data_IF_247076994432
#
_entry.id   IF_247076994432
#
_cell.length_a   1.000
_cell.length_b   1.000
_cell.length_c   1.000
_cell.angle_alpha   90.00
_cell.angle_beta   90.00
_cell.angle_gamma   90.00
#
_symmetry.space_group_name_H-M   'P 1'
#
loop_
_entity.id
_entity.type
_entity.pdbx_description
1 polymer ?
#
# COMPACT_ATOMS: atom_id res chain seq x y z
N UNK A 1 43.53 -40.84 -0.15
CA UNK A 1 42.18 -40.27 -0.04
C UNK A 1 41.65 -39.98 -1.79
N UNK A 2 40.80 -40.54 -2.05
CA UNK A 2 39.73 -40.33 -3.60
C UNK A 2 39.40 -39.05 -3.60
N UNK A 3 40.13 -38.11 -4.27
CA UNK A 3 39.40 -36.80 -4.69
C UNK A 3 38.16 -36.95 -5.01
N UNK A 4 36.74 -36.05 -4.31
CA UNK A 4 35.34 -36.42 -4.61
C UNK A 4 35.52 -35.98 -6.08
N UNK A 5 34.26 -37.10 -6.86
CA UNK A 5 34.15 -36.52 -8.29
C UNK A 5 33.22 -35.17 -7.81
N UNK A 6 33.59 -34.04 -9.37
CA UNK A 6 32.65 -32.88 -9.48
C UNK A 6 31.00 -33.36 -9.58
N UNK A 7 29.78 -32.58 -8.95
CA UNK A 7 29.03 -32.39 -8.96
C UNK A 7 28.60 -31.40 -9.02
N UNK A 8 27.30 -31.25 -9.50
CA UNK A 8 26.68 -30.59 -10.36
C UNK A 8 25.44 -30.82 -9.21
N UNK A 9 25.08 -28.82 -8.74
CA UNK A 9 24.08 -28.38 -8.30
C UNK A 9 22.69 -27.51 -9.33
N UNK A 10 21.44 -27.87 -8.52
CA UNK A 10 20.12 -27.94 -10.37
C UNK A 10 19.26 -27.29 -9.27
N UNK A 11 18.71 -26.05 -8.88
CA UNK A 11 18.78 -25.14 -9.74
C UNK A 11 20.19 -24.20 -9.16
N UNK A 12 20.80 -23.62 -10.42
CA UNK A 12 21.61 -22.64 -9.97
C UNK A 12 21.42 -21.51 -8.82
N UNK A 13 22.11 -20.82 -8.72
CA UNK A 13 21.83 -18.98 -7.34
C UNK A 13 19.88 -18.98 -8.21
N UNK A 14 19.30 -19.01 -7.13
CA UNK A 14 17.77 -19.07 -7.57
C UNK A 14 17.48 -17.85 -6.32
N UNK A 15 16.05 -17.09 -7.05
CA UNK A 15 15.21 -16.16 -6.40
C UNK A 15 13.82 -16.54 -6.22
N UNK A 16 13.43 -17.09 -4.84
CA UNK A 16 12.42 -17.82 -4.52
C UNK A 16 11.36 -17.32 -3.21
N UNK A 17 10.22 -17.51 -3.72
CA UNK A 17 9.46 -17.06 -2.75
C UNK A 17 9.06 -18.09 -1.60
N UNK A 18 8.72 -17.36 -0.54
CA UNK A 18 8.33 -17.96 0.60
C UNK A 18 6.96 -18.27 0.28
N UNK A 19 6.47 -19.67 0.92
CA UNK A 19 5.16 -20.56 0.25
C UNK A 19 5.40 -21.74 -0.79
N UNK A 20 6.32 -21.28 -1.80
CA UNK A 20 6.98 -22.15 -2.82
C UNK A 20 7.42 -23.62 -2.74
N UNK A 21 7.69 -24.72 -3.20
CA UNK A 21 8.27 -25.86 -3.19
C UNK A 21 9.76 -25.65 -4.33
N UNK A 22 10.77 -26.04 -4.15
CA UNK A 22 12.10 -26.10 -5.09
C UNK A 22 12.40 -27.30 -4.89
N UNK A 23 12.68 -27.79 -6.25
CA UNK A 23 13.32 -29.21 -6.48
C UNK A 23 14.43 -28.91 -6.49
N UNK A 24 15.64 -29.65 -5.74
CA UNK A 24 16.86 -29.54 -5.84
C UNK A 24 17.72 -31.08 -6.13
N UNK A 25 18.28 -30.64 -7.46
CA UNK A 25 19.00 -32.23 -7.55
C UNK A 25 20.52 -31.58 -7.26
N UNK A 26 21.24 -33.06 -6.95
CA UNK A 26 22.51 -33.12 -6.63
C UNK A 26 23.39 -34.02 -7.93
N UNK A 27 23.77 -34.21 -8.72
CA UNK A 27 24.35 -35.14 -9.37
C UNK A 27 26.10 -35.38 -9.77
N UNK A 28 26.65 -36.40 -9.66
CA UNK A 28 28.16 -36.42 -10.38
C UNK A 28 28.18 -35.96 -11.97
N UNK A 29 29.66 -35.43 -12.21
CA UNK A 29 29.68 -35.49 -13.42
C UNK A 29 30.55 -36.72 -13.87
N UNK A 30 30.14 -37.45 -14.80
CA UNK A 30 30.80 -38.56 -15.49
C UNK A 30 31.42 -39.23 -14.73
N UNK A 31 31.45 -40.28 -14.15
CA UNK A 31 32.00 -41.44 -13.30
C UNK A 31 32.10 -41.97 -11.40
N UNK A 32 31.60 -40.65 -11.33
CA UNK A 32 31.17 -40.64 -9.72
C UNK A 32 29.75 -41.16 -9.52
N UNK A 33 29.65 -42.30 -8.75
CA UNK A 33 28.14 -42.30 -8.19
C UNK A 33 28.17 -41.85 -6.45
N UNK A 34 27.21 -40.89 -6.37
CA UNK A 34 26.77 -40.19 -5.02
C UNK A 34 26.16 -40.93 -4.39
N UNK A 35 26.83 -42.36 -3.61
CA UNK A 35 25.93 -42.53 -2.76
C UNK A 35 25.41 -42.29 -1.18
N UNK A 36 26.51 -41.13 -0.83
CA UNK A 36 25.95 -41.14 0.32
C UNK A 36 25.97 -39.54 0.74
N UNK A 37 25.53 -38.49 -0.84
CA UNK A 37 25.39 -37.20 -0.41
C UNK A 37 23.90 -37.05 0.10
N UNK A 38 24.25 -35.51 1.40
CA UNK A 38 23.29 -34.92 1.37
C UNK A 38 23.52 -33.64 1.59
N UNK A 39 22.05 -33.27 1.83
CA UNK A 39 21.69 -31.91 1.55
C UNK A 39 22.11 -30.88 2.37
N UNK A 40 22.87 -29.81 2.71
CA UNK A 40 23.21 -28.72 4.08
C UNK A 40 22.23 -27.57 3.80
N UNK A 41 21.69 -27.49 4.51
CA UNK A 41 20.88 -25.83 4.66
C UNK A 41 21.61 -25.11 5.74
N UNK A 42 22.24 -23.77 5.41
CA UNK A 42 23.01 -22.91 5.37
C UNK A 42 22.34 -21.83 5.90
N UNK A 43 21.21 -21.47 6.77
CA UNK A 43 20.67 -19.77 6.94
C UNK A 43 21.92 -18.76 7.60
N UNK A 44 21.67 -17.27 7.87
CA UNK A 44 22.39 -16.56 8.98
C UNK A 44 22.33 -17.14 10.60
N UNK A 45 21.71 -17.66 10.59
CA UNK A 45 21.05 -18.52 12.32
C UNK A 45 21.39 -20.13 12.86
N UNK A 46 21.10 -20.62 11.33
CA UNK A 46 20.64 -22.04 11.90
C UNK A 46 21.89 -22.89 10.60
N UNK A 47 22.33 -24.16 10.90
CA UNK A 47 23.04 -25.56 9.69
C UNK A 47 22.35 -26.87 10.11
N UNK A 48 21.22 -26.91 8.74
CA UNK A 48 20.77 -28.15 9.56
C UNK A 48 21.08 -28.94 8.13
N UNK A 49 21.35 -30.23 8.35
CA UNK A 49 21.48 -31.42 7.21
C UNK A 49 20.22 -32.12 7.16
N UNK A 50 19.86 -31.74 5.84
CA UNK A 50 18.44 -32.58 5.28
C UNK A 50 18.58 -34.41 5.97
N UNK A 51 17.62 -34.50 6.08
CA UNK A 51 17.52 -36.72 6.64
C UNK A 51 17.31 -37.03 5.10
N UNK A 52 17.64 -37.83 5.40
CA UNK A 52 17.88 -38.77 3.83
C UNK A 52 16.17 -39.27 3.22
N UNK A 53 15.92 -39.39 4.73
CA UNK A 53 14.11 -39.86 4.10
C UNK A 53 13.26 -38.95 3.27
N UNK A 54 13.94 -37.49 3.23
CA UNK A 54 13.40 -36.41 2.45
C UNK A 54 13.88 -36.26 0.61
N UNK A 55 14.93 -37.46 0.53
CA UNK A 55 16.20 -37.62 -0.39
C UNK A 55 15.22 -38.53 -1.20
N UNK A 56 15.13 -38.45 -2.51
CA UNK A 56 14.92 -39.57 -4.03
C UNK A 56 16.33 -39.99 -5.03
N UNK A 57 16.41 -40.91 -5.13
CA UNK A 57 17.38 -41.04 -6.36
C UNK A 57 17.06 -40.36 -7.50
N UNK A 58 17.95 -39.86 -7.78
CA UNK A 58 17.76 -38.65 -9.36
C UNK A 58 18.63 -39.89 -10.48
N UNK A 59 18.17 -40.36 -11.02
CA UNK A 59 19.26 -41.41 -11.92
C UNK A 59 20.18 -42.20 -11.21
N UNK A 60 20.97 -42.83 -12.14
CA UNK A 60 22.07 -43.52 -11.48
C UNK A 60 23.23 -42.90 -10.92
N UNK A 61 23.05 -41.36 -10.71
CA UNK A 61 24.28 -40.78 -10.33
C UNK A 61 24.12 -39.31 -9.48
N UNK A 62 22.63 -39.91 -8.99
CA UNK A 62 22.45 -38.44 -8.48
C UNK A 62 21.25 -38.45 -7.24
N UNK A 63 20.97 -37.21 -6.38
CA UNK A 63 19.93 -37.50 -5.50
C UNK A 63 18.89 -36.23 -5.64
N UNK A 64 17.89 -36.10 -5.55
CA UNK A 64 17.03 -34.68 -5.21
C UNK A 64 16.51 -34.93 -4.00
N UNK A 65 16.00 -33.29 -3.78
CA UNK A 65 15.33 -33.27 -2.36
C UNK A 65 14.11 -32.37 -3.09
N UNK A 66 12.72 -32.44 -2.32
CA UNK A 66 12.11 -31.33 -2.20
C UNK A 66 12.23 -29.92 -1.18
N UNK A 67 12.68 -29.05 -1.27
CA UNK A 67 12.87 -27.86 -0.44
C UNK A 67 11.28 -26.71 -0.01
N UNK A 68 10.69 -26.92 0.67
CA UNK A 68 9.45 -26.17 1.00
C UNK A 68 9.97 -24.60 1.86
N UNK A 69 9.97 -23.47 0.80
CA UNK A 69 10.37 -22.40 1.31
C UNK A 69 9.63 -21.75 2.31
N UNK A 70 10.05 -21.44 3.45
CA UNK A 70 9.37 -21.12 4.71
C UNK A 70 9.46 -19.77 5.21
N UNK A 71 8.62 -19.11 6.36
CA UNK A 71 9.45 -18.25 6.63
C UNK A 71 10.76 -18.14 7.67
N UNK A 72 11.00 -19.28 8.21
CA UNK A 72 12.06 -19.43 8.80
C UNK A 72 13.43 -19.28 8.67
N UNK A 73 13.85 -19.17 6.62
CA UNK A 73 15.13 -19.59 6.04
C UNK A 73 15.56 -17.96 5.84
N UNK A 74 16.63 -17.46 6.00
CA UNK A 74 16.77 -16.11 5.54
C UNK A 74 16.93 -15.84 4.42
N UNK A 75 16.87 -14.42 4.55
CA UNK A 75 16.89 -13.87 3.00
C UNK A 75 17.69 -13.85 1.93
N UNK A 76 19.16 -14.72 2.67
CA UNK A 76 20.10 -15.41 1.63
C UNK A 76 20.39 -16.73 2.56
N UNK A 77 19.99 -18.07 1.77
CA UNK A 77 20.21 -19.32 2.70
C UNK A 77 20.67 -19.67 1.65
N UNK A 78 22.07 -20.28 1.74
CA UNK A 78 22.65 -21.60 1.19
C UNK A 78 22.64 -23.23 1.50
N UNK A 79 22.27 -23.55 0.24
CA UNK A 79 22.30 -24.99 -0.18
C UNK A 79 23.54 -26.22 -0.63
N UNK A 80 24.01 -26.61 0.25
CA UNK A 80 25.25 -27.37 -0.16
C UNK A 80 24.57 -28.85 -0.73
N UNK A 81 25.20 -29.58 -1.61
CA UNK A 81 25.66 -30.73 -1.39
C UNK A 81 27.19 -31.25 -1.00
N UNK A 82 26.85 -32.32 0.17
CA UNK A 82 27.98 -33.08 0.66
C UNK A 82 28.18 -34.54 0.26
N UNK A 83 29.33 -34.75 0.37
CA UNK A 83 29.50 -36.43 0.46
C UNK A 83 30.82 -36.40 1.25
N UNK A 84 30.22 -37.49 2.40
CA UNK A 84 31.59 -37.66 4.08
C UNK A 84 32.01 -36.61 3.86
N UNK A 85 30.92 -35.99 4.35
CA UNK A 85 30.97 -34.16 5.00
C UNK A 85 32.06 -32.84 4.08
N UNK A 86 31.87 -33.40 3.08
CA UNK A 86 33.22 -32.76 1.96
C UNK A 86 32.11 -32.00 1.26
N UNK A 87 32.00 -30.37 1.13
CA UNK A 87 31.10 -30.00 0.28
C UNK A 87 31.62 -30.02 -0.95
N UNK A 88 30.59 -30.36 -2.04
CA UNK A 88 30.82 -30.79 -3.43
C UNK A 88 30.81 -28.91 -4.41
N UNK A 89 29.53 -28.67 -3.95
CA UNK A 89 29.20 -27.88 -4.45
C UNK A 89 27.75 -26.80 -3.78
N UNK A 90 27.97 -25.63 -3.91
CA UNK A 90 26.84 -24.78 -2.89
C UNK A 90 26.50 -23.78 -4.00
N UNK A 91 24.90 -23.48 -3.40
CA UNK A 91 24.13 -22.74 -4.53
C UNK A 91 23.59 -21.90 -3.19
N UNK A 92 22.92 -20.47 -3.74
CA UNK A 92 22.48 -19.23 -2.96
C UNK A 92 20.95 -19.35 -3.43
N UNK A 93 20.13 -19.38 -2.11
CA UNK A 93 18.37 -18.95 -2.43
C UNK A 93 18.56 -17.84 -2.33
N UNK A 94 17.84 -16.63 -2.75
CA UNK A 94 17.30 -15.16 -2.15
C UNK A 94 15.79 -15.67 -1.76
N UNK A 95 15.58 -15.90 -0.59
CA UNK A 95 14.46 -16.03 -0.41
C UNK A 95 13.52 -14.46 0.05
N UNK A 96 12.50 -14.15 -0.55
CA UNK A 96 12.30 -12.94 -0.64
C UNK A 96 10.60 -13.48 -0.18
N UNK A 97 9.44 -12.09 0.09
CA UNK A 97 7.71 -12.83 0.31
C UNK A 97 7.38 -12.02 -0.95
N UNK A 98 5.94 -12.98 -1.24
CA UNK A 98 5.14 -12.51 -2.22
C UNK A 98 5.19 -10.96 -1.88
N UNK A 99 4.94 -10.03 -3.59
CA UNK A 99 3.96 -9.04 -3.51
C UNK A 99 2.68 -8.80 -2.80
N UNK A 100 2.95 -7.41 -1.97
CA UNK A 100 1.55 -7.34 -1.57
C UNK A 100 0.91 -5.74 -1.56
N UNK A 101 -0.47 -6.26 -2.11
CA UNK A 101 -1.32 -5.04 -2.50
C UNK A 101 -1.03 -3.92 -1.37
N UNK A 102 -1.21 -2.42 -1.37
CA UNK A 102 -1.25 -1.36 -0.57
C UNK A 102 -2.53 -1.69 0.04
N UNK A 103 -2.49 -1.01 1.82
CA UNK A 103 -3.31 -1.47 2.68
C UNK A 103 -3.36 -0.02 3.21
N UNK A 104 -4.90 0.11 3.68
CA UNK A 104 -5.64 0.76 4.56
C UNK A 104 -5.62 2.66 3.90
N UNK A 105 -5.82 2.13 2.38
CA UNK A 105 -5.57 3.52 1.44
C UNK A 105 -7.12 4.28 2.03
N UNK A 106 -6.76 5.53 2.47
CA UNK A 106 -7.82 6.91 2.94
C UNK A 106 -7.62 7.81 1.85
N UNK A 107 -8.54 8.27 1.09
CA UNK A 107 -8.35 9.46 0.10
C UNK A 107 -9.40 10.49 0.68
N UNK A 108 -8.79 11.92 0.37
CA UNK A 108 -9.77 12.85 0.93
C UNK A 108 -9.50 13.98 -0.23
N UNK A 109 -11.07 14.43 -0.79
CA UNK A 109 -10.54 15.43 -1.81
C UNK A 109 -10.92 16.84 -1.04
N UNK A 110 -9.63 17.64 -0.95
CA UNK A 110 -9.22 19.06 -0.42
C UNK A 110 -9.90 19.79 -1.02
N UNK A 111 -11.31 20.51 -1.07
CA UNK A 111 -11.98 21.47 -1.85
C UNK A 111 -11.22 22.70 -1.38
N UNK A 112 -10.22 22.94 -1.09
CA UNK A 112 -9.16 24.46 -0.48
C UNK A 112 -9.76 25.13 -1.70
N UNK A 113 -8.36 26.58 -1.30
CA UNK A 113 -8.10 27.05 -2.43
C UNK A 113 -6.91 26.76 -3.76
N UNK A 114 -6.49 25.26 -3.05
CA UNK A 114 -5.50 24.42 -4.40
C UNK A 114 -6.07 23.53 -5.02
N UNK A 115 -7.40 23.15 -4.36
CA UNK A 115 -8.33 22.18 -5.05
C UNK A 115 -7.23 20.39 -5.32
N UNK A 116 -6.78 19.98 -4.20
CA UNK A 116 -6.32 18.44 -4.62
C UNK A 116 -6.94 17.55 -3.75
N UNK A 117 -6.40 16.67 -4.01
CA UNK A 117 -6.79 14.95 -3.58
C UNK A 117 -5.36 14.89 -2.27
N UNK A 118 -6.00 14.52 -1.29
CA UNK A 118 -4.81 14.05 0.10
C UNK A 118 -4.98 12.41 -0.53
N UNK A 119 -3.46 11.75 -0.22
CA UNK A 119 -3.66 10.31 -0.40
C UNK A 119 -2.99 9.84 0.85
N UNK A 120 -2.92 8.75 1.63
CA UNK A 120 -1.99 7.89 2.45
C UNK A 120 -2.54 6.19 2.43
N UNK A 121 -1.25 5.64 2.62
CA UNK A 121 -1.36 4.23 2.60
C UNK A 121 -0.97 3.67 4.01
N UNK A 122 -0.88 2.62 4.32
CA UNK A 122 0.42 1.83 4.60
C UNK A 122 1.49 1.10 4.09
N UNK A 123 2.37 1.62 4.34
CA UNK A 123 3.35 0.51 3.25
C UNK A 123 3.49 -0.65 4.20
N UNK A 124 3.94 -1.95 3.13
CA UNK A 124 4.27 -3.36 3.62
C UNK A 124 5.38 -3.08 3.89
N UNK A 125 6.13 -2.60 4.65
CA UNK A 125 7.82 -2.51 4.28
C UNK A 125 8.21 -3.48 5.63
N UNK A 126 7.71 -3.74 6.27
CA UNK A 126 7.72 -4.75 7.52
C UNK A 126 7.57 -6.12 6.98
N UNK A 127 6.61 -6.42 6.23
CA UNK A 127 6.07 -8.06 5.77
C UNK A 127 7.28 -8.17 4.89
N UNK A 128 7.93 -7.45 4.09
CA UNK A 128 9.25 -8.07 3.36
C UNK A 128 10.38 -8.32 4.10
N UNK A 129 10.93 -9.43 3.91
CA UNK A 129 12.49 -9.36 4.20
C UNK A 129 13.45 -8.32 4.43
N UNK A 130 13.19 -8.18 3.02
CA UNK A 130 14.40 -6.70 2.52
C UNK A 130 13.57 -5.69 2.06
N UNK A 131 12.74 -4.83 3.21
CA UNK A 131 12.03 -3.51 2.43
C UNK A 131 12.71 -2.82 1.61
N UNK A 132 14.30 -2.07 2.12
CA UNK A 132 14.74 -1.75 1.07
C UNK A 132 14.60 -1.76 -0.66
N UNK A 133 14.46 -3.31 -1.08
CA UNK A 133 14.47 -3.98 -2.36
C UNK A 133 12.78 -4.05 -2.58
N UNK A 134 11.94 -3.18 -1.86
CA UNK A 134 10.42 -2.89 -2.45
C UNK A 134 10.41 -0.96 -2.69
N UNK A 135 9.98 -1.09 -3.94
CA UNK A 135 9.50 0.33 -4.12
C UNK A 135 7.82 0.10 -4.53
N UNK A 136 7.62 1.25 -3.85
CA UNK A 136 5.95 1.65 -4.50
C UNK A 136 5.85 2.38 -5.24
N UNK A 137 5.33 2.77 -6.15
CA UNK A 137 4.86 4.27 -7.17
C UNK A 137 3.29 4.54 -7.56
N UNK A 138 2.91 5.67 -7.27
CA UNK A 138 1.63 5.74 -7.25
C UNK A 138 1.58 6.78 -8.27
N UNK A 139 0.84 6.67 -9.14
CA UNK A 139 0.47 7.60 -10.18
C UNK A 139 -1.25 7.86 -9.95
N UNK A 140 -1.22 8.86 -10.59
CA UNK A 140 -3.00 9.46 -10.94
C UNK A 140 -3.50 10.49 -12.15
N UNK A 141 -4.46 10.51 -11.78
CA UNK A 141 -5.40 11.15 -13.12
C UNK A 141 -7.00 11.47 -12.73
N UNK A 142 -6.92 12.56 -12.81
CA UNK A 142 -8.59 13.38 -12.58
C UNK A 142 -9.31 12.96 -14.19
N UNK A 143 -10.78 12.06 -13.90
CA UNK A 143 -11.11 11.71 -15.07
C UNK A 143 -10.80 10.29 -15.28
N UNK A 144 -10.81 10.25 -16.84
CA UNK A 144 -10.97 8.86 -17.25
C UNK A 144 -9.62 8.85 -17.33
N UNK A 145 -9.03 7.41 -16.91
CA UNK A 145 -7.50 6.87 -17.33
C UNK A 145 -7.22 7.39 -18.86
N UNK A 146 -5.84 7.93 -19.17
CA UNK A 146 -5.63 7.86 -20.43
C UNK A 146 -5.05 6.59 -20.93
N UNK A 147 -5.56 5.91 -22.37
CA UNK A 147 -5.00 4.53 -22.82
C UNK A 147 -3.23 4.39 -22.96
N UNK A 148 -2.43 5.90 -22.90
CA UNK A 148 -1.50 5.82 -22.82
C UNK A 148 -0.72 5.63 -21.62
N UNK A 149 0.06 4.87 -21.31
CA UNK A 149 0.44 4.71 -19.90
C UNK A 149 1.11 5.76 -18.91
N UNK A 150 1.13 6.67 -19.43
CA UNK A 150 1.84 8.02 -18.77
C UNK A 150 1.16 8.86 -17.75
N UNK A 151 0.71 8.64 -16.49
CA UNK A 151 -0.38 9.10 -15.28
C UNK A 151 1.13 10.34 -14.82
N UNK A 152 0.33 10.99 -13.66
CA UNK A 152 1.23 12.25 -13.23
C UNK A 152 1.85 11.29 -11.78
N UNK A 153 3.30 11.56 -11.54
CA UNK A 153 3.48 11.04 -10.20
C UNK A 153 3.22 11.67 -9.01
N UNK A 154 2.57 10.81 -8.91
CA UNK A 154 1.43 11.09 -7.22
C UNK A 154 2.64 12.00 -6.12
N UNK A 155 3.85 11.02 -5.96
CA UNK A 155 5.13 11.34 -4.75
C UNK A 155 5.62 10.66 -5.03
N UNK A 156 7.14 11.07 -4.59
CA UNK A 156 8.39 10.88 -4.92
C UNK A 156 8.49 9.39 -3.68
N UNK A 157 9.49 8.69 -4.34
CA UNK A 157 9.50 6.98 -3.81
C UNK A 157 9.54 6.89 -1.93
N UNK A 158 8.82 5.88 -1.64
CA UNK A 158 9.13 6.11 0.02
C UNK A 158 8.34 6.91 1.08
N UNK A 159 7.14 7.65 0.55
CA UNK A 159 6.42 8.05 1.36
C UNK A 159 4.81 7.73 1.15
N UNK A 160 4.67 7.35 2.36
CA UNK A 160 3.04 6.56 2.75
C UNK A 160 2.15 7.79 2.39
N UNK A 161 2.12 9.00 2.13
CA UNK A 161 1.06 10.09 1.50
C UNK A 161 1.54 10.87 0.67
N UNK A 162 0.67 11.64 -0.01
CA UNK A 162 0.87 12.66 -0.99
C UNK A 162 -0.32 13.45 -1.29
N UNK A 163 0.27 14.95 -2.06
CA UNK A 163 -0.89 15.21 -2.60
C UNK A 163 -0.86 15.40 -4.00
N UNK A 164 -2.38 14.69 -4.69
CA UNK A 164 -2.59 15.26 -5.99
C UNK A 164 -2.90 16.70 -6.35
N UNK A 165 -2.30 16.88 -6.99
CA UNK A 165 -2.70 18.64 -7.84
C UNK A 165 -3.44 18.66 -8.87
N UNK A 166 -3.82 19.53 -9.69
CA UNK A 166 -4.61 19.79 -10.86
C UNK A 166 -5.99 19.46 -11.44
N UNK A 167 -6.57 19.63 -10.53
CA UNK A 167 -8.02 19.61 -10.45
C UNK A 167 -8.33 20.22 -12.05
N UNK A 168 -9.25 19.35 -12.59
CA UNK A 168 -9.42 20.29 -13.98
C UNK A 168 -11.57 20.33 -14.20
N UNK A 169 -12.14 19.95 -12.87
CA UNK A 169 -13.22 19.91 -12.99
C UNK A 169 -14.20 18.49 -13.17
N UNK A 170 -13.10 17.27 -13.34
CA UNK A 170 -13.45 16.38 -13.12
C UNK A 170 -14.41 15.93 -12.41
N UNK A 171 -15.33 14.88 -12.40
CA UNK A 171 -16.00 14.34 -11.28
C UNK A 171 -15.35 12.78 -10.77
N UNK A 172 -14.80 12.22 -11.06
CA UNK A 172 -13.62 11.43 -10.74
C UNK A 172 -12.41 11.00 -10.72
N UNK A 173 -11.67 10.93 -9.51
CA UNK A 173 -10.25 10.40 -9.36
C UNK A 173 -9.94 8.98 -9.49
N UNK A 174 -9.22 8.64 -10.73
CA UNK A 174 -8.10 7.38 -10.42
C UNK A 174 -6.59 7.56 -9.73
N UNK A 175 -6.62 6.35 -8.59
CA UNK A 175 -5.14 5.98 -8.25
C UNK A 175 -5.24 4.55 -9.10
N UNK A 176 -3.34 5.22 -8.77
CA UNK A 176 -2.85 2.76 -9.38
C UNK A 176 -1.37 3.26 -8.31
N UNK A 177 -1.21 2.05 -7.63
CA UNK A 177 -0.43 1.89 -7.09
C UNK A 177 0.26 0.88 -7.96
N UNK A 178 1.76 0.98 -7.97
CA UNK A 178 2.81 -0.07 -8.39
C UNK A 178 3.66 -0.79 -7.17
N UNK A 179 3.61 -1.55 -6.99
CA UNK A 179 4.52 -2.00 -5.52
C UNK A 179 5.58 -3.02 -6.52
N UNK A 180 6.91 -3.05 -6.71
CA UNK A 180 8.11 -3.80 -7.40
C UNK A 180 9.23 -4.18 -6.76
N UNK A 181 9.56 -5.25 -7.23
CA UNK A 181 10.76 -5.76 -6.16
C UNK A 181 12.02 -5.14 -7.07
N UNK A 182 12.98 -3.91 -6.47
CA UNK A 182 14.16 -3.36 -6.77
C UNK A 182 14.80 -4.69 -7.30
N UNK A 183 15.72 -4.74 -9.08
CA UNK A 183 16.78 -5.86 -9.07
C UNK A 183 17.63 -5.15 -8.32
N UNK A 184 18.54 -4.86 -7.23
CA UNK A 184 19.25 -4.55 -7.05
C UNK A 184 20.53 -5.26 -7.34
N UNK A 185 21.83 -5.23 -7.84
CA UNK A 185 22.71 -5.29 -8.56
C UNK A 185 23.86 -7.00 -8.53
N UNK A 186 23.10 -7.76 -7.07
CA UNK A 186 23.94 -8.98 -6.51
C UNK A 186 23.28 -10.19 -6.95
N UNK A 187 22.13 -10.16 -7.82
CA UNK A 187 21.65 -11.45 -8.50
C UNK A 187 22.57 -11.80 -9.67
N UNK A 188 22.53 -13.27 -9.91
CA UNK A 188 22.82 -13.53 -11.10
C UNK A 188 22.41 -12.88 -12.07
N UNK A 189 22.62 -12.73 -13.64
CA UNK A 189 21.67 -12.09 -14.04
C UNK A 189 20.34 -12.63 -14.97
N UNK A 190 19.66 -11.46 -15.25
CA UNK A 190 17.87 -11.78 -15.70
C UNK A 190 17.86 -13.76 -16.69
N UNK A 191 19.04 -13.74 -16.89
CA UNK A 191 19.01 -15.51 -17.86
C UNK A 191 18.81 -16.95 -16.65
N UNK A 192 19.12 -16.53 -15.68
CA UNK A 192 19.19 -17.60 -14.86
C UNK A 192 18.14 -17.30 -13.58
N UNK A 193 17.64 -16.24 -13.67
CA UNK A 193 16.41 -16.18 -12.87
C UNK A 193 15.21 -15.46 -13.09
N UNK A 194 14.63 -16.44 -14.18
CA UNK A 194 12.82 -16.20 -14.55
C UNK A 194 12.28 -16.39 -13.32
N UNK A 195 11.46 -15.35 -12.72
CA UNK A 195 10.92 -15.50 -11.04
C UNK A 195 9.35 -16.57 -11.99
N UNK A 196 9.14 -17.02 -11.20
CA UNK A 196 7.84 -17.75 -12.08
C UNK A 196 6.84 -16.96 -11.75
N UNK A 197 6.61 -16.00 -10.86
CA UNK A 197 5.98 -14.59 -10.40
C UNK A 197 6.39 -13.28 -11.14
N UNK A 198 5.36 -12.69 -10.85
CA UNK A 198 5.63 -11.03 -11.37
C UNK A 198 6.04 -10.33 -10.39
N UNK A 199 7.40 -9.83 -10.38
CA UNK A 199 7.92 -9.10 -9.69
C UNK A 199 7.48 -7.48 -9.85
N UNK A 200 6.32 -7.46 -10.17
CA UNK A 200 5.26 -6.02 -10.00
C UNK A 200 4.13 -6.43 -9.57
N UNK A 201 3.64 -6.03 -9.20
CA UNK A 201 1.96 -5.55 -8.77
C UNK A 201 1.44 -4.48 -8.86
N UNK A 202 0.05 -4.76 -9.65
CA UNK A 202 -0.28 -3.38 -9.57
C UNK A 202 -1.72 -3.13 -9.05
N UNK A 203 -2.44 -2.22 -8.55
CA UNK A 203 -3.89 -2.08 -8.08
C UNK A 203 -4.21 -0.82 -8.21
N UNK A 204 -5.53 -0.88 -8.81
CA UNK A 204 -5.78 0.15 -8.98
C UNK A 204 -7.58 0.79 -8.68
N UNK A 205 -7.78 1.76 -8.18
CA UNK A 205 -8.98 2.80 -7.27
C UNK A 205 -9.66 3.87 -8.38
N UNK A 206 -10.43 4.05 -8.29
CA UNK A 206 -11.57 5.30 -8.86
C UNK A 206 -12.51 5.83 -7.54
N UNK A 207 -12.57 6.74 -7.61
CA UNK A 207 -13.56 7.51 -6.53
C UNK A 207 -14.45 8.52 -7.67
N UNK A 208 -15.38 8.77 -6.95
CA UNK A 208 -16.13 9.80 -6.95
C UNK A 208 -15.66 10.98 -5.95
N UNK A 209 -15.36 12.05 -6.61
CA UNK A 209 -14.71 12.99 -5.59
C UNK A 209 -16.13 14.18 -5.15
N UNK A 210 -17.01 13.39 -4.99
CA UNK A 210 -18.27 13.90 -3.99
C UNK A 210 -17.93 13.30 -3.10
N UNK A 211 -18.31 12.27 -3.13
CA UNK A 211 -17.92 11.14 -2.04
C UNK A 211 -16.97 11.55 -0.84
N UNK A 212 -15.52 11.55 -1.80
CA UNK A 212 -14.30 11.45 -1.08
C UNK A 212 -14.16 13.00 -0.77
N UNK A 213 -14.96 13.55 -0.71
CA UNK A 213 -14.86 15.67 -0.42
C UNK A 213 -14.93 15.54 0.78
N UNK A 214 -13.93 16.78 1.85
CA UNK A 214 -13.85 17.07 2.87
C UNK A 214 -13.75 18.58 2.67
N UNK A 215 -15.28 19.39 3.22
CA UNK A 215 -15.33 20.89 3.12
C UNK A 215 -14.29 21.18 4.44
N UNK A 216 -13.75 22.02 4.32
CA UNK A 216 -13.58 23.45 5.41
C UNK A 216 -14.28 23.49 6.18
N UNK A 217 -13.58 23.78 7.59
CA UNK A 217 -14.48 24.48 8.53
C UNK A 217 -15.50 25.80 8.42
N UNK A 218 -16.53 25.69 8.85
CA UNK A 218 -17.13 27.47 8.68
C UNK A 218 -15.98 28.08 9.40
N UNK A 219 -16.08 29.19 8.80
CA UNK A 219 -15.85 30.91 8.91
C UNK A 219 -17.08 31.85 9.35
N UNK A 220 -16.17 32.90 10.08
CA UNK A 220 -16.76 33.97 10.69
C UNK A 220 -18.05 33.98 11.43
N UNK A 221 -18.55 32.71 12.19
CA UNK A 221 -19.26 32.41 12.84
C UNK A 221 -19.52 33.39 14.13
N UNK A 222 -20.56 34.16 13.61
CA UNK A 222 -21.13 34.84 14.71
C UNK A 222 -22.43 34.96 15.29
N UNK A 223 -22.48 35.12 16.98
CA UNK A 223 -23.23 35.19 17.58
C UNK A 223 -24.06 35.77 18.21
N UNK A 224 -25.73 36.16 18.14
CA UNK A 224 -26.23 37.09 18.09
C UNK A 224 -27.56 36.66 18.98
N UNK A 225 -27.05 37.56 20.34
CA UNK A 225 -28.71 37.37 21.54
C UNK A 225 -29.79 38.03 20.44
N UNK A 226 -30.63 37.43 20.82
CA UNK A 226 -32.10 37.54 20.33
C UNK A 226 -33.28 37.71 21.46
N UNK A 227 -32.49 37.17 22.76
CA UNK A 227 -33.65 37.05 23.85
C UNK A 227 -33.29 36.36 25.24
N UNK A 228 -33.83 36.34 26.11
CA UNK A 228 -33.04 35.63 27.53
C UNK A 228 -32.30 34.04 26.80
N UNK A 229 -33.20 33.01 26.58
CA UNK A 229 -32.92 32.18 25.79
C UNK A 229 -32.43 31.59 24.64
N UNK A 230 -32.18 32.71 24.20
CA UNK A 230 -32.36 32.45 22.03
C UNK A 230 -30.62 33.25 21.81
N UNK A 231 -30.87 31.88 21.23
CA UNK A 231 -29.24 32.77 20.39
C UNK A 231 -29.63 32.39 18.81
N UNK A 232 -29.17 33.59 17.84
CA UNK A 232 -28.87 33.55 16.74
C UNK A 232 -27.41 32.93 16.28
N UNK A 233 -27.12 31.96 15.73
CA UNK A 233 -26.12 31.71 15.07
C UNK A 233 -25.96 32.00 13.06
N UNK A 234 -25.21 32.98 12.77
CA UNK A 234 -25.19 32.86 11.53
C UNK A 234 -23.12 32.67 11.07
N UNK A 235 -23.18 32.42 9.77
CA UNK A 235 -21.50 31.78 9.47
C UNK A 235 -21.20 32.33 8.04
N UNK A 236 -20.08 32.60 7.29
CA UNK A 236 -19.99 32.09 6.16
C UNK A 236 -20.03 30.87 5.39
N UNK A 237 -20.90 30.83 3.95
CA UNK A 237 -20.84 29.64 3.41
C UNK A 237 -18.96 29.23 2.92
N UNK A 238 -18.74 28.19 3.30
CA UNK A 238 -17.76 27.63 2.48
C UNK A 238 -17.29 28.26 1.41
N UNK A 239 -16.08 28.62 0.48
CA UNK A 239 -15.87 29.61 -0.83
C UNK A 239 -16.47 28.70 -1.53
N UNK A 240 -16.11 27.34 -1.68
CA UNK A 240 -16.68 26.53 -2.99
C UNK A 240 -18.28 26.79 -2.74
N UNK A 241 -19.02 26.23 -1.96
CA UNK A 241 -20.75 26.34 -2.20
C UNK A 241 -21.16 27.63 -2.55
N UNK A 242 -19.98 29.03 -1.76
CA UNK A 242 -20.64 30.28 -1.93
C UNK A 242 -20.23 30.39 -3.85
N UNK A 243 -18.82 29.62 -4.52
CA UNK A 243 -19.08 30.15 -5.75
C UNK A 243 -19.65 29.08 -6.91
N UNK A 244 -20.26 27.57 -6.57
CA UNK A 244 -20.39 26.63 -7.51
C UNK A 244 -20.96 26.31 -7.51
N UNK A 245 -22.45 26.72 -6.93
CA UNK A 245 -23.42 26.17 -6.45
C UNK A 245 -24.94 26.32 -7.62
N UNK A 246 -24.54 25.62 -8.66
CA UNK A 246 -25.75 25.06 -9.15
C UNK A 246 -26.73 24.38 -8.31
N UNK A 247 -25.91 22.79 -7.96
CA UNK A 247 -26.60 22.11 -7.22
C UNK A 247 -25.96 21.82 -5.99
N UNK A 248 -26.75 22.49 -5.08
CA UNK A 248 -25.63 22.20 -3.70
C UNK A 248 -26.01 21.10 -3.38
N UNK A 249 -24.69 20.65 -2.90
CA UNK A 249 -24.90 18.84 -2.09
C UNK A 249 -25.45 19.39 -0.82
N UNK A 250 -26.53 18.29 -0.31
CA UNK A 250 -27.20 18.49 1.13
C UNK A 250 -26.09 18.83 2.25
N UNK A 251 -25.36 19.89 2.97
CA UNK A 251 -24.93 20.25 4.14
C UNK A 251 -25.03 19.97 5.30
N UNK A 252 -24.22 19.08 6.07
CA UNK A 252 -24.58 19.11 7.55
C UNK A 252 -23.67 19.22 7.92
N UNK A 253 -24.39 20.61 9.24
CA UNK A 253 -23.39 20.88 10.48
C UNK A 253 -23.58 20.72 11.34
N UNK A 254 -22.77 20.31 12.02
CA UNK A 254 -22.65 19.72 13.81
C UNK A 254 -22.14 21.22 14.45
N UNK A 255 -23.48 21.28 15.32
CA UNK A 255 -23.47 22.28 16.19
C UNK A 255 -23.05 22.50 17.52
N UNK A 256 -22.08 22.41 18.24
CA UNK A 256 -22.24 22.13 20.12
C UNK A 256 -21.66 23.19 20.67
N UNK A 257 -22.20 24.19 20.88
CA UNK A 257 -22.76 25.25 22.00
C UNK A 257 -21.81 24.69 23.86
N UNK A 258 -21.49 25.17 24.21
CA UNK A 258 -21.21 24.79 25.79
C UNK A 258 -21.21 26.41 26.44
N UNK A 259 -22.33 25.63 27.51
CA UNK A 259 -22.13 26.74 28.93
C UNK A 259 -20.31 27.10 29.35
N UNK A 260 -19.81 28.23 29.81
CA UNK A 260 -18.44 27.96 29.90
C UNK A 260 -18.64 27.89 31.74
N UNK A 261 -19.72 27.51 32.11
CA UNK A 261 -20.07 27.40 33.60
C UNK A 261 -20.59 25.65 33.90
N UNK A 262 -20.36 25.08 32.90
CA UNK A 262 -21.22 23.86 33.14
C UNK A 262 -21.33 22.64 31.99
N UNK A 263 -19.90 21.92 31.94
CA UNK A 263 -19.04 21.13 30.39
C UNK A 263 -20.09 20.00 30.69
N UNK A 264 -21.56 20.72 30.24
CA UNK A 264 -22.89 19.75 29.55
C UNK A 264 -23.14 19.83 27.91
N UNK A 265 -22.78 19.12 26.83
CA UNK A 265 -22.76 19.19 25.94
C UNK A 265 -24.23 19.32 25.51
N UNK A 266 -24.41 20.06 24.80
CA UNK A 266 -25.80 20.48 23.96
C UNK A 266 -25.25 19.72 22.68
N UNK A 267 -25.40 18.80 22.00
CA UNK A 267 -25.11 18.54 20.95
C UNK A 267 -26.93 18.38 20.03
N UNK A 268 -26.76 19.43 19.72
CA UNK A 268 -28.00 19.48 18.45
C UNK A 268 -27.80 19.43 17.44
N UNK A 269 -27.44 18.36 17.21
CA UNK A 269 -27.19 17.42 15.38
C UNK A 269 -28.78 17.79 15.11
N UNK A 270 -29.20 18.98 13.98
CA UNK A 270 -30.29 19.63 13.34
C UNK A 270 -29.21 19.05 11.85
N UNK A 271 -30.00 18.66 11.13
CA UNK A 271 -30.03 18.33 9.80
C UNK A 271 -30.82 20.05 9.53
N UNK A 272 -29.71 20.74 8.90
CA UNK A 272 -30.03 21.94 8.32
C UNK A 272 -30.03 22.30 6.95
N UNK A 273 -30.99 21.96 5.64
CA UNK A 273 -30.94 21.98 4.17
C UNK A 273 -31.15 23.67 3.87
N UNK A 274 -30.21 24.36 3.43
CA UNK A 274 -29.93 24.78 2.70
C UNK A 274 -30.22 24.61 1.04
N UNK A 275 -31.71 25.39 0.48
CA UNK A 275 -31.94 25.56 -0.65
C UNK A 275 -31.68 26.90 -1.43
N UNK A 276 -30.94 26.95 -2.19
CA UNK A 276 -30.20 27.57 -2.60
C UNK A 276 -31.04 28.42 -3.78
N UNK A 277 -32.04 28.31 -3.98
CA UNK A 277 -32.83 29.08 -5.02
C UNK A 277 -32.99 30.74 -5.26
N UNK A 278 -32.37 30.95 -3.90
CA UNK A 278 -32.45 32.70 -3.91
C UNK A 278 -31.26 33.09 -4.03
N UNK A 279 -30.41 32.62 -4.29
CA UNK A 279 -29.16 33.07 -4.32
C UNK A 279 -29.02 34.14 -5.52
N UNK A 280 -29.73 34.09 -6.99
CA UNK A 280 -29.64 34.79 -7.79
C UNK A 280 -29.70 36.64 -8.23
N UNK A 281 -30.71 36.79 -7.06
CA UNK A 281 -30.98 38.73 -7.09
C UNK A 281 -30.11 39.78 -5.97
N UNK A 282 -29.26 38.67 -5.27
CA UNK A 282 -28.43 39.74 -4.31
C UNK A 282 -26.84 38.98 -4.28
N UNK A 283 -26.33 39.39 -5.11
CA UNK A 283 -24.50 38.78 -5.47
C UNK A 283 -23.50 39.88 -4.89
N UNK A 284 -24.32 40.85 -3.96
CA UNK A 284 -23.42 41.71 -3.27
C UNK A 284 -23.72 41.55 -1.99
N UNK A 285 -24.14 40.54 -1.51
CA UNK A 285 -24.15 40.25 0.31
C UNK A 285 -24.00 39.00 0.62
N UNK A 286 -22.44 38.92 1.41
CA UNK A 286 -22.41 37.86 2.08
C UNK A 286 -23.38 36.62 1.80
N UNK A 287 -23.48 35.42 1.59
CA UNK A 287 -24.58 34.29 1.47
C UNK A 287 -24.19 34.03 3.20
N UNK A 288 -25.19 34.94 4.06
CA UNK A 288 -24.99 34.15 5.78
C UNK A 288 -26.55 33.04 5.70
N UNK A 289 -26.03 32.39 6.58
CA UNK A 289 -26.82 31.19 6.94
C UNK A 289 -27.11 31.30 8.73
N UNK A 290 -28.50 31.76 8.63
CA UNK A 290 -29.13 32.07 9.81
C UNK A 290 -30.02 30.91 10.17
N UNK A 291 -29.88 30.47 11.76
CA UNK A 291 -30.38 29.47 12.96
C UNK A 291 -30.56 30.05 14.02
N UNK A 292 -32.13 29.65 14.13
CA UNK A 292 -32.57 30.63 15.73
C UNK A 292 -32.57 28.87 16.93
N UNK A 293 -31.49 28.82 17.53
CA UNK A 293 -32.14 27.70 18.44
C UNK A 293 -32.37 28.86 20.06
N UNK A 294 -33.31 27.18 20.60
CA UNK A 294 -33.98 27.81 21.93
C UNK A 294 -32.92 27.28 22.84
N UNK A 295 -32.63 27.78 23.84
CA UNK A 295 -32.04 27.20 24.89
C UNK A 295 -33.03 26.69 25.88
N UNK A 296 -32.99 25.46 25.95
CA UNK A 296 -33.59 25.08 26.64
C UNK A 296 -33.01 24.75 28.38
N UNK A 297 -33.02 25.61 29.58
CA UNK A 297 -32.69 24.91 30.25
C UNK A 297 -33.26 23.67 31.08
N UNK A 298 -32.49 22.71 31.61
CA UNK A 298 -33.00 21.70 32.28
C UNK A 298 -32.40 21.89 33.86
#
# INVERSE_FOLDING_TARGET
MKEPAPAALNPDDALIFVGETLNITCSADFQGTVSHARFLITTDTDKRILPPENQTKFGDSGIQTQLRITDDLSSSTSVSCLDDEVSLETIKLYVERPLKDVSNLSVVFLDDSYQHVYLSWSSNSEYYKKPDHVKTEVLYWYGSKPDWENGTLACDQDLESCDAFGFQGQSHFTVQFTVEHLSSSMRPGPDYLRPLFNTTLKSEHTFELAEIRKTGPVTDVRVRDIGKTCVNLTWALPIYFAKRCHHCPELRYQISLTRTDDKRFLIVSRTCFVDCKVAKSQASEMMLNNFQFQLIST
#
